data_IF_479647574267
#
_entry.id   IF_479647574267
#
_cell.length_a   1.000
_cell.length_b   1.000
_cell.length_c   1.000
_cell.angle_alpha   90.00
_cell.angle_beta   90.00
_cell.angle_gamma   90.00
#
_symmetry.space_group_name_H-M   'P 1'
#
loop_
_entity.id
_entity.type
_entity.pdbx_description
1 polymer ?
#
# COMPACT_ATOMS: atom_id res chain seq x y z
N UNK A 1 -12.84 -0.13 -21.27
CA UNK A 1 -11.55 0.17 -19.66
C UNK A 1 -11.21 2.02 -20.02
N UNK A 2 -11.70 2.93 -19.71
CA UNK A 2 -11.33 4.30 -20.02
C UNK A 2 -9.98 4.23 -19.31
N UNK A 3 -9.09 4.91 -20.35
CA UNK A 3 -7.25 5.21 -20.36
C UNK A 3 -7.54 6.51 -18.94
N UNK A 4 -7.35 5.74 -17.67
CA UNK A 4 -7.42 6.50 -16.28
C UNK A 4 -6.18 7.12 -16.52
N UNK A 5 -5.91 8.22 -16.93
CA UNK A 5 -4.70 9.34 -16.83
C UNK A 5 -3.43 8.77 -15.77
N UNK A 6 -2.54 8.31 -15.65
CA UNK A 6 -1.30 7.95 -14.82
C UNK A 6 -0.39 9.69 -14.18
N UNK A 7 -0.60 9.27 -12.66
CA UNK A 7 -0.02 10.77 -12.28
C UNK A 7 1.05 10.22 -12.02
N UNK A 8 1.69 9.71 -11.07
CA UNK A 8 2.90 8.68 -10.94
C UNK A 8 2.89 7.81 -10.68
N UNK A 9 4.21 6.79 -10.82
CA UNK A 9 4.21 5.22 -9.96
C UNK A 9 5.56 5.76 -9.07
N UNK A 10 5.15 4.93 -7.68
CA UNK A 10 6.80 4.65 -7.46
C UNK A 10 6.80 3.22 -7.38
N UNK A 11 8.01 2.62 -7.09
CA UNK A 11 8.48 1.39 -7.12
C UNK A 11 9.61 1.20 -5.92
N UNK A 12 9.66 1.29 -4.87
CA UNK A 12 10.70 0.85 -4.12
C UNK A 12 10.91 -0.75 -4.08
N UNK A 13 11.97 -0.97 -3.75
CA UNK A 13 11.81 -2.74 -2.66
C UNK A 13 12.89 -2.72 -1.96
N UNK A 14 12.95 -3.74 -1.36
CA UNK A 14 13.49 -4.65 -0.27
C UNK A 14 14.04 -6.14 -0.10
N UNK A 15 15.10 -6.18 0.64
CA UNK A 15 14.69 -7.77 0.74
C UNK A 15 14.50 -8.42 1.84
N UNK A 16 14.20 -9.74 2.13
CA UNK A 16 13.49 -9.87 3.79
C UNK A 16 14.68 -11.68 3.33
N UNK A 17 14.68 -12.36 4.59
CA UNK A 17 15.19 -13.38 5.43
C UNK A 17 13.77 -14.52 4.96
N UNK A 18 12.74 -13.77 5.03
CA UNK A 18 11.42 -14.64 5.19
C UNK A 18 11.48 -15.52 3.41
N UNK A 19 10.40 -16.57 3.30
CA UNK A 19 9.94 -17.14 2.60
C UNK A 19 9.18 -16.41 1.51
N UNK A 20 9.20 -16.29 0.30
CA UNK A 20 8.09 -15.61 -0.60
C UNK A 20 6.69 -15.77 0.44
N UNK A 21 6.24 -17.38 0.70
CA UNK A 21 4.82 -17.67 0.88
C UNK A 21 4.72 -16.96 2.23
N UNK A 22 5.58 -16.81 3.22
CA UNK A 22 5.42 -16.01 4.62
C UNK A 22 5.27 -14.80 3.95
N UNK A 23 6.24 -14.00 3.30
CA UNK A 23 5.63 -12.96 3.00
C UNK A 23 4.45 -12.61 2.35
N UNK A 24 3.71 -13.23 1.36
CA UNK A 24 2.23 -13.13 0.50
C UNK A 24 1.22 -13.69 1.80
N UNK A 25 1.49 -14.89 2.55
CA UNK A 25 0.48 -14.61 3.62
C UNK A 25 0.18 -13.58 4.91
N UNK A 26 1.43 -13.02 5.02
CA UNK A 26 1.08 -11.59 5.93
C UNK A 26 0.49 -10.26 5.18
N UNK A 27 0.66 -10.40 3.40
CA UNK A 27 0.35 -9.31 2.98
C UNK A 27 -1.14 -9.60 2.58
N UNK A 28 -1.40 -10.90 2.60
CA UNK A 28 -2.91 -11.40 2.08
C UNK A 28 -3.83 -11.64 3.75
N UNK A 29 -3.01 -11.79 4.73
CA UNK A 29 -4.37 -11.31 5.90
C UNK A 29 -4.13 -10.14 5.94
N UNK A 30 -4.90 -9.70 5.16
CA UNK A 30 -5.36 -7.57 5.33
C UNK A 30 -5.32 -7.62 6.54
N UNK A 31 -5.47 -8.06 8.23
CA UNK A 31 -5.55 -7.11 9.30
C UNK A 31 -4.48 -6.82 9.55
N UNK A 32 -3.01 -7.73 8.72
CA UNK A 32 -1.44 -7.15 9.04
C UNK A 32 -0.96 -5.97 8.67
N UNK A 33 -2.14 -5.28 7.85
CA UNK A 33 -1.58 -3.97 7.06
C UNK A 33 -1.94 -3.20 8.45
N UNK A 34 -2.66 -3.30 9.48
CA UNK A 34 -2.82 -2.32 10.44
C UNK A 34 -1.49 -2.44 11.25
N UNK A 35 -0.90 -3.27 11.28
CA UNK A 35 0.31 -3.47 12.33
C UNK A 35 1.45 -2.66 11.51
N UNK A 36 1.81 -3.05 9.95
CA UNK A 36 2.83 -3.25 9.09
C UNK A 36 2.81 -0.99 9.05
N UNK A 37 1.36 -1.13 8.21
CA UNK A 37 0.86 0.45 8.10
C UNK A 37 0.50 1.33 8.90
N UNK A 38 -0.15 0.59 10.42
CA UNK A 38 -0.41 1.46 11.35
C UNK A 38 0.79 1.43 12.85
N UNK A 39 0.43 0.56 13.21
CA UNK A 39 0.90 0.51 14.57
C UNK A 39 2.95 0.69 14.16
N UNK A 40 2.92 0.14 13.49
CA UNK A 40 4.87 0.84 13.14
C UNK A 40 4.84 2.02 12.22
N UNK A 41 3.84 2.70 11.36
CA UNK A 41 3.84 3.45 10.95
C UNK A 41 4.49 4.46 11.95
N UNK A 42 5.44 5.61 11.22
CA UNK A 42 5.77 6.78 12.21
C UNK A 42 4.95 8.08 11.57
N UNK A 43 4.36 8.76 12.96
CA UNK A 43 3.51 10.26 13.01
C UNK A 43 4.07 10.98 11.69
N UNK A 44 4.81 10.75 10.55
CA UNK A 44 5.01 12.05 9.75
C UNK A 44 4.57 11.77 8.27
N UNK A 45 3.87 10.59 8.35
CA UNK A 45 3.32 9.87 7.44
C UNK A 45 1.81 10.24 6.52
N UNK A 46 1.49 8.88 6.00
CA UNK A 46 0.41 7.98 6.10
C UNK A 46 0.16 6.85 7.16
N UNK A 47 -0.53 6.98 7.79
CA UNK A 47 -1.01 5.60 9.02
C UNK A 47 -2.16 5.38 9.00
N UNK A 48 -2.39 4.39 8.93
CA UNK A 48 -3.73 3.52 8.51
C UNK A 48 -4.05 3.43 10.60
N UNK A 49 -5.45 3.84 11.03
CA UNK A 49 -5.95 3.48 12.23
C UNK A 49 -6.86 2.95 12.27
N UNK A 50 -7.86 2.40 11.11
CA UNK A 50 -8.70 1.48 11.26
C UNK A 50 -8.72 0.80 10.08
N UNK A 51 -9.04 -0.63 10.07
CA UNK A 51 -9.22 -1.72 9.10
C UNK A 51 -10.62 -2.41 9.12
N UNK A 52 -11.31 -2.54 8.14
CA UNK A 52 -12.23 -3.39 8.28
C UNK A 52 -12.06 -4.35 6.74
N UNK A 53 -12.37 -5.32 7.85
CA UNK A 53 -11.95 -6.86 6.25
C UNK A 53 -12.47 -7.87 6.84
N UNK A 54 -12.90 -8.90 5.83
CA UNK A 54 -13.58 -10.20 6.13
C UNK A 54 -11.87 -11.09 6.62
N UNK A 55 -12.48 -11.86 7.76
CA UNK A 55 -11.50 -12.87 7.98
C UNK A 55 -10.60 -13.44 7.14
N UNK A 56 -9.53 -14.40 7.50
CA UNK A 56 -9.08 -14.95 6.98
C UNK A 56 -7.57 -14.55 5.63
N UNK A 57 -7.23 -15.41 4.94
CA UNK A 57 -6.47 -14.72 3.49
C UNK A 57 -7.38 -14.07 2.60
N UNK A 58 -7.27 -12.81 2.37
CA UNK A 58 -7.61 -12.50 1.07
C UNK A 58 -7.08 -12.78 -0.28
N UNK A 59 -8.67 -13.18 -1.17
CA UNK A 59 -8.41 -13.42 -2.26
C UNK A 59 -9.13 -12.54 -3.78
N UNK A 60 -9.16 -12.55 -5.18
CA UNK A 60 -9.69 -12.03 -5.82
C UNK A 60 -11.37 -11.76 -5.87
N UNK A 61 -11.14 -10.01 -5.47
CA UNK A 61 -12.92 -9.75 -5.28
C UNK A 61 -12.93 -9.41 -3.80
N UNK A 62 -11.90 -9.87 -2.70
CA UNK A 62 -12.03 -9.31 -1.28
C UNK A 62 -11.92 -7.64 -1.36
N UNK A 63 -12.88 -7.67 -0.27
CA UNK A 63 -13.44 -5.93 -0.18
C UNK A 63 -13.08 -5.86 1.43
N UNK A 64 -12.43 -4.78 1.22
CA UNK A 64 -12.27 -3.71 2.62
C UNK A 64 -12.32 -2.36 2.87
N UNK A 65 -12.42 -1.78 3.66
CA UNK A 65 -12.47 -0.24 4.04
C UNK A 65 -11.19 0.03 5.17
N UNK A 66 -10.52 1.11 4.63
CA UNK A 66 -9.69 1.39 5.58
C UNK A 66 -9.80 3.02 6.19
N UNK A 67 -8.98 3.56 7.21
CA UNK A 67 -8.91 4.91 7.30
C UNK A 67 -7.89 5.36 8.11
N UNK A 68 -7.29 6.72 8.33
CA UNK A 68 -6.16 6.86 8.93
C UNK A 68 -5.65 8.57 8.44
N UNK A 69 -4.94 8.79 9.15
CA UNK A 69 -4.26 10.11 8.70
C UNK A 69 -2.70 10.06 7.72
N UNK A 70 -3.11 11.21 6.99
CA UNK A 70 -2.39 12.16 6.42
C UNK A 70 -1.56 13.04 6.36
N UNK A 71 -0.55 13.51 7.62
CA UNK A 71 -0.52 14.54 8.13
C UNK A 71 -1.46 15.05 9.09
N UNK A 72 -2.48 15.98 8.80
CA UNK A 72 -3.21 16.40 9.21
C UNK A 72 -4.30 16.18 8.99
N UNK A 73 -4.47 15.42 7.62
CA UNK A 73 -5.86 15.05 6.98
C UNK A 73 -6.37 13.95 7.10
N UNK A 74 -7.73 13.39 7.08
CA UNK A 74 -8.22 11.75 7.23
C UNK A 74 -8.33 11.70 5.97
N UNK A 75 -8.17 10.37 5.34
CA UNK A 75 -8.39 9.44 4.67
C UNK A 75 -9.20 8.28 4.73
N UNK A 76 -10.18 7.84 3.82
CA UNK A 76 -10.93 7.17 4.06
C UNK A 76 -10.94 6.72 2.66
N UNK A 77 -10.26 5.05 2.54
CA UNK A 77 -10.24 3.50 1.34
C UNK A 77 -11.70 2.91 1.23
N UNK A 78 -11.75 2.66 0.06
CA UNK A 78 -12.40 1.19 -0.40
C UNK A 78 -11.64 0.19 -1.03
N UNK A 79 -11.16 -0.19 -1.28
CA UNK A 79 -10.34 -1.78 -1.23
C UNK A 79 -10.70 -2.37 -1.94
N UNK A 80 -10.52 -3.01 -3.51
CA UNK A 80 -10.61 -4.61 -3.66
C UNK A 80 -9.41 -5.29 -4.18
N UNK A 81 -8.69 -6.61 -3.49
CA UNK A 81 -7.86 -7.46 -4.15
C UNK A 81 -8.77 -7.52 -5.70
N UNK A 82 -7.70 -7.73 -6.66
CA UNK A 82 -7.62 -7.65 -7.69
C UNK A 82 -6.73 -8.94 -8.45
N UNK A 83 -5.83 -9.13 -7.93
CA UNK A 83 -4.77 -10.35 -8.59
C UNK A 83 -4.09 -11.21 -6.91
N UNK A 84 -4.50 -11.91 -6.71
CA UNK A 84 -4.33 -12.92 -5.37
C UNK A 84 -3.11 -14.29 -5.85
N UNK A 85 -1.89 -14.32 -6.59
CA UNK A 85 -1.45 -15.22 -7.07
C UNK A 85 -0.41 -15.87 -6.91
N UNK A 86 -0.29 -16.63 -5.23
CA UNK A 86 0.41 -16.85 -4.49
C UNK A 86 1.89 -17.82 -4.96
N UNK A 87 2.72 -17.39 -4.12
CA UNK A 87 3.14 -16.53 -3.75
C UNK A 87 3.93 -14.93 -4.23
N UNK A 88 3.24 -15.13 -5.22
CA UNK A 88 4.85 -14.13 -6.28
C UNK A 88 3.70 -12.69 -6.57
N UNK A 89 2.57 -12.47 -6.48
CA UNK A 89 2.19 -11.23 -6.85
C UNK A 89 0.49 -10.98 -5.66
N UNK A 90 0.23 -9.82 -5.45
CA UNK A 90 -0.90 -9.63 -4.55
C UNK A 90 -0.99 -7.88 -5.58
N UNK A 91 -2.02 -7.94 -5.72
CA UNK A 91 -2.70 -6.38 -6.10
C UNK A 91 -4.10 -5.90 -5.39
N UNK A 92 -4.00 -4.80 -4.83
CA UNK A 92 -5.33 -4.01 -4.27
C UNK A 92 -5.44 -3.04 -5.22
N UNK A 93 -6.79 -2.43 -5.68
CA UNK A 93 -7.49 -1.09 -6.31
C UNK A 93 -7.94 -0.66 -5.17
N UNK A 94 -7.53 0.65 -4.86
CA UNK A 94 -8.18 1.38 -3.93
C UNK A 94 -9.37 2.55 -4.63
N UNK A 95 -10.12 3.23 -4.04
CA UNK A 95 -10.56 4.01 -4.07
C UNK A 95 -10.50 5.19 -3.07
N UNK A 96 -9.83 6.05 -2.86
CA UNK A 96 -10.13 6.51 -1.60
C UNK A 96 -9.99 8.14 -1.39
N UNK A 97 -10.71 8.41 -0.35
CA UNK A 97 -11.29 9.89 -0.20
C UNK A 97 -10.75 10.73 0.46
N UNK A 98 -10.27 11.86 0.75
CA UNK A 98 -9.30 12.70 1.69
C UNK A 98 -10.19 13.80 2.34
N UNK A 99 -10.72 13.79 3.39
CA UNK A 99 -11.05 15.69 4.08
C UNK A 99 -9.88 16.07 4.48
N UNK A 100 -9.77 17.07 3.88
CA UNK A 100 -8.98 18.38 4.43
C UNK A 100 -9.68 18.60 5.52
N UNK A 101 -8.80 19.79 6.60
CA UNK A 101 -9.61 20.81 7.33
C UNK A 101 -10.27 22.10 6.87
N UNK A 102 -9.83 22.26 5.68
CA UNK A 102 -10.20 23.31 4.82
C UNK A 102 -12.32 22.99 3.93
N UNK A 103 -12.62 21.53 4.71
CA UNK A 103 -13.73 21.12 4.42
C UNK A 103 -13.82 20.65 2.70
N UNK A 104 -12.54 20.71 1.78
CA UNK A 104 -12.55 20.10 0.26
C UNK A 104 -12.34 18.90 0.81
N UNK A 105 -13.25 18.00 -0.15
CA UNK A 105 -12.88 16.48 -0.48
C UNK A 105 -12.09 15.89 -1.59
N UNK A 106 -10.58 15.38 -1.20
CA UNK A 106 -10.20 14.74 -2.39
C UNK A 106 -10.56 13.17 -2.87
N UNK A 107 -10.44 12.98 -3.72
CA UNK A 107 -10.81 11.66 -4.53
C UNK A 107 -9.52 11.56 -5.01
N UNK A 108 -9.06 9.88 -4.96
CA UNK A 108 -8.14 9.31 -5.68
C UNK A 108 -8.31 8.00 -5.79
N UNK A 109 -7.40 7.32 -7.27
CA UNK A 109 -7.99 5.81 -7.30
C UNK A 109 -6.27 5.63 -7.40
N UNK A 110 -5.75 4.59 -6.22
CA UNK A 110 -4.48 3.90 -6.06
C UNK A 110 -4.94 2.41 -6.88
N UNK A 111 -3.47 2.22 -7.70
CA UNK A 111 -2.74 0.37 -7.78
C UNK A 111 -1.86 0.04 -6.92
N UNK A 112 -2.11 -0.55 -5.54
CA UNK A 112 -0.95 -1.07 -4.84
C UNK A 112 -0.68 -2.31 -5.31
N UNK A 113 0.74 -2.97 -6.18
CA UNK A 113 0.48 -4.53 -6.79
C UNK A 113 2.32 -4.84 -5.78
N UNK A 114 2.14 -5.66 -5.07
CA UNK A 114 3.23 -6.54 -4.45
C UNK A 114 4.08 -7.64 -5.64
N UNK A 115 5.05 -7.72 -6.02
CA UNK A 115 5.70 -8.30 -6.48
C UNK A 115 7.06 -9.13 -5.72
N UNK A 116 6.84 -10.70 -5.29
CA UNK A 116 7.76 -11.07 -4.38
C UNK A 116 8.36 -12.21 -5.27
N UNK A 117 9.83 -12.44 -5.30
CA UNK A 117 10.77 -13.47 -5.98
C UNK A 117 11.64 -13.63 -4.91
N UNK A 118 12.45 -14.73 -5.27
CA UNK A 118 13.59 -15.60 -4.87
C UNK A 118 14.95 -15.31 -5.59
N UNK A 119 15.87 -14.41 -4.61
CA UNK A 119 16.72 -14.15 -4.73
C UNK A 119 17.65 -14.87 -3.80
N UNK A 120 18.50 -15.75 -4.31
CA UNK A 120 19.28 -16.82 -3.33
C UNK A 120 18.71 -16.86 -2.10
N UNK A 121 19.46 -16.92 -1.15
CA UNK A 121 19.05 -17.17 0.39
C UNK A 121 17.54 -16.02 0.72
N UNK A 122 17.55 -15.03 0.12
CA UNK A 122 16.69 -14.20 0.46
C UNK A 122 15.25 -13.86 -0.57
N UNK A 123 14.25 -13.20 0.10
CA UNK A 123 12.92 -12.82 -1.02
C UNK A 123 13.20 -11.61 -1.51
N UNK A 124 13.19 -10.82 -2.13
CA UNK A 124 12.52 -9.45 -2.68
C UNK A 124 11.42 -9.17 -2.60
N UNK A 125 11.24 -8.20 -2.18
CA UNK A 125 9.71 -7.40 -2.35
C UNK A 125 9.94 -6.09 -3.04
N UNK A 126 9.16 -6.56 -4.13
CA UNK A 126 8.96 -5.09 -5.07
C UNK A 126 8.08 -4.46 -4.80
N UNK A 127 7.32 -3.58 -4.50
CA UNK A 127 6.28 -2.80 -4.49
C UNK A 127 5.90 -1.45 -5.44
N UNK A 128 4.85 -1.48 -6.16
CA UNK A 128 4.24 -0.72 -7.06
C UNK A 128 3.39 -0.14 -6.65
N UNK A 129 3.14 1.65 -6.36
CA UNK A 129 1.94 2.11 -6.08
C UNK A 129 1.70 3.03 -7.43
N UNK A 130 0.90 2.95 -7.99
CA UNK A 130 0.55 3.87 -9.14
C UNK A 130 -0.80 4.51 -8.77
N UNK A 131 -0.63 6.25 -8.90
CA UNK A 131 -1.58 7.02 -9.09
C UNK A 131 -2.18 7.44 -9.95
N UNK A 132 -3.41 7.24 -9.94
CA UNK A 132 -4.01 7.12 -11.70
C UNK A 132 -5.26 8.51 -11.96
N UNK A 133 -6.07 8.73 -10.63
CA UNK A 133 -6.74 10.18 -10.68
C UNK A 133 -6.22 10.76 -9.27
N UNK A 134 -6.44 11.84 -9.34
CA UNK A 134 -6.38 12.70 -7.77
C UNK A 134 -7.39 14.14 -8.66
N UNK A 135 -8.93 13.88 -8.21
CA UNK A 135 -9.74 15.25 -8.80
C UNK A 135 -9.58 16.36 -8.36
N UNK A 136 -8.13 16.34 -7.18
CA UNK A 136 -8.10 18.41 -6.63
C UNK A 136 -6.76 18.87 -7.83
N UNK A 137 -6.31 18.28 -8.18
CA UNK A 137 -4.63 18.88 -8.98
C UNK A 137 -5.23 19.05 -10.28
N UNK A 138 -5.11 20.75 -10.54
CA UNK A 138 -5.22 21.31 -11.60
C UNK A 138 -4.29 21.09 -12.85
N UNK A 139 -4.70 20.47 -14.20
CA UNK A 139 -3.45 19.83 -15.10
C UNK A 139 -2.10 20.45 -15.13
N UNK A 140 -2.31 21.89 -15.11
CA UNK A 140 -0.29 22.45 -15.39
C UNK A 140 0.36 22.20 -14.02
N UNK A 141 -0.57 21.69 -13.00
CA UNK A 141 0.47 21.15 -11.84
C UNK A 141 1.23 20.14 -11.96
N UNK A 142 0.10 19.06 -13.02
CA UNK A 142 0.54 17.55 -12.62
C UNK A 142 2.05 17.79 -12.88
N UNK A 143 3.11 18.32 -13.53
CA UNK A 143 4.29 18.47 -13.67
C UNK A 143 4.87 18.93 -12.17
N UNK A 144 4.95 19.65 -12.11
CA UNK A 144 5.64 20.49 -10.49
C UNK A 144 4.84 19.24 -9.08
N UNK A 145 4.14 18.66 -9.16
CA UNK A 145 3.47 17.61 -8.17
C UNK A 145 4.27 16.01 -8.20
N UNK A 146 5.06 15.68 -9.77
CA UNK A 146 5.20 14.76 -10.00
C UNK A 146 7.02 14.73 -9.48
N UNK A 147 7.21 15.85 -9.40
CA UNK A 147 8.44 15.76 -8.73
C UNK A 147 8.71 16.15 -7.72
N UNK A 148 7.99 16.92 -6.92
CA UNK A 148 7.83 17.10 -5.32
C UNK A 148 7.24 15.83 -4.55
N UNK A 149 6.13 15.46 -4.83
CA UNK A 149 5.57 14.31 -3.83
C UNK A 149 5.98 12.99 -4.12
N UNK A 150 6.64 12.69 -5.44
CA UNK A 150 7.00 11.15 -5.70
C UNK A 150 7.63 10.56 -4.34
N UNK A 151 8.94 11.70 -4.27
CA UNK A 151 10.28 11.09 -3.52
C UNK A 151 10.09 11.01 -2.01
N UNK A 152 8.83 11.68 -2.03
CA UNK A 152 8.45 11.40 -0.17
C UNK A 152 7.08 10.53 -0.45
N UNK A 153 6.34 10.24 -1.31
CA UNK A 153 5.79 9.35 -1.28
C UNK A 153 6.58 7.82 -1.49
N UNK A 154 7.99 7.78 -2.70
CA UNK A 154 8.62 7.12 -2.62
C UNK A 154 9.24 5.98 -1.12
N UNK A 155 9.66 7.64 -0.46
CA UNK A 155 10.53 7.41 0.89
C UNK A 155 9.03 6.58 2.37
N UNK A 156 7.83 7.13 1.60
CA UNK A 156 7.02 6.35 2.93
C UNK A 156 6.81 5.10 2.16
N UNK A 157 6.64 4.67 1.23
CA UNK A 157 6.54 2.99 0.77
C UNK A 157 7.53 2.69 1.36
N UNK A 158 8.51 2.63 1.14
CA UNK A 158 9.61 2.05 1.62
C UNK A 158 9.55 1.66 3.00
N UNK A 159 9.30 2.77 3.65
CA UNK A 159 9.33 2.63 4.66
C UNK A 159 8.28 1.66 5.57
N UNK A 160 7.27 1.66 5.21
CA UNK A 160 5.87 0.50 5.16
C UNK A 160 6.80 -0.84 5.01
N UNK A 161 7.03 -1.06 3.69
CA UNK A 161 7.51 -1.84 3.06
C UNK A 161 9.14 -2.61 3.74
N UNK A 162 9.56 -2.02 4.71
CA UNK A 162 10.43 -2.65 5.59
C UNK A 162 9.83 -2.87 7.16
N UNK A 163 8.47 -2.53 7.32
CA UNK A 163 7.58 -3.02 8.38
C UNK A 163 7.22 -3.95 8.15
N UNK A 164 6.37 -4.02 7.17
CA UNK A 164 6.16 -5.65 6.18
C UNK A 164 7.32 -6.80 5.93
N UNK A 165 8.43 -6.66 5.80
CA UNK A 165 9.53 -7.60 5.69
C UNK A 165 9.72 -7.59 7.24
N UNK A 166 9.62 -7.27 7.74
CA UNK A 166 10.14 -7.39 9.73
C UNK A 166 9.23 -8.13 10.31
N UNK A 167 7.71 -8.32 9.76
CA UNK A 167 6.69 -8.72 10.12
C UNK A 167 7.03 -9.61 9.38
N UNK A 168 6.94 -10.38 8.48
CA UNK A 168 6.95 -11.34 7.87
C UNK A 168 8.21 -12.44 8.47
N UNK A 169 9.15 -11.75 8.42
CA UNK A 169 10.44 -12.13 9.64
C UNK A 169 10.04 -13.15 10.93
N UNK A 170 9.68 -12.07 11.36
CA UNK A 170 9.33 -12.19 12.67
C UNK A 170 8.41 -13.60 13.05
N UNK A 171 7.28 -13.60 12.19
CA UNK A 171 6.59 -14.79 12.06
C UNK A 171 7.07 -16.28 11.85
N UNK A 172 7.68 -15.79 10.60
CA UNK A 172 8.55 -17.28 10.12
C UNK A 172 9.45 -17.79 11.54
N UNK A 173 9.76 -16.89 12.28
CA UNK A 173 10.70 -17.20 13.33
C UNK A 173 9.82 -18.16 14.22
N UNK A 174 8.46 -17.67 14.94
CA UNK A 174 7.60 -18.31 15.49
C UNK A 174 7.01 -19.32 15.33
N UNK A 175 7.15 -19.53 13.75
CA UNK A 175 6.35 -21.04 13.19
C UNK A 175 7.29 -22.00 13.20
N UNK A 176 8.82 -21.90 13.30
CA UNK A 176 9.56 -22.82 13.28
C UNK A 176 10.09 -23.61 14.49
#
# INVERSE_FOLDING_TARGET
MADRPLMFRTQPSVTSTASPEAIYDVIADLRNHLVWSGERAEDDGFKMLSLEAPDGTAIVGTTFTSSGTAGKDTFHDRSVVTDASRPHVFVIETDASMERRSAETWEAHFSHRYDIRHEGNLSRIVYTETVERVNYVPYWLKPGIRTIFRPWVDRADRKQLRNLARLAEERSRTSS
#
